data_IF_378563672053
#
_entry.id   IF_378563672053
#
_cell.length_a   1.000
_cell.length_b   1.000
_cell.length_c   1.000
_cell.angle_alpha   90.00
_cell.angle_beta   90.00
_cell.angle_gamma   90.00
#
_symmetry.space_group_name_H-M   'P 1'
#
loop_
_entity.id
_entity.type
_entity.pdbx_description
1 polymer ?
#
# COMPACT_ATOMS: atom_id res chain seq x y z
N UNK A 1 45.60 -10.71 23.76
CA UNK A 1 44.92 -11.32 23.03
C UNK A 1 43.45 -11.45 22.79
N UNK A 2 43.34 -10.43 21.84
CA UNK A 2 41.99 -9.66 21.18
C UNK A 2 41.62 -9.61 19.90
N UNK A 3 42.39 -10.76 19.45
CA UNK A 3 42.04 -10.75 17.69
C UNK A 3 41.38 -11.68 17.07
N UNK A 4 40.18 -12.62 17.85
CA UNK A 4 39.72 -13.88 17.76
C UNK A 4 38.08 -13.85 17.23
N UNK A 5 37.45 -12.45 17.30
CA UNK A 5 36.21 -11.84 16.84
C UNK A 5 35.64 -11.22 15.14
N UNK A 6 36.88 -11.78 14.40
CA UNK A 6 36.98 -11.04 13.06
C UNK A 6 36.80 -11.83 11.86
N UNK A 7 36.24 -13.21 12.35
CA UNK A 7 36.13 -14.33 11.03
C UNK A 7 34.51 -14.87 11.52
N UNK A 8 33.57 -14.13 10.92
CA UNK A 8 32.17 -14.46 10.52
C UNK A 8 32.61 -15.23 9.72
N UNK A 9 32.26 -16.94 9.92
CA UNK A 9 32.19 -18.30 8.71
C UNK A 9 31.48 -17.46 7.28
N UNK A 10 32.41 -17.76 6.39
CA UNK A 10 31.37 -17.59 5.18
C UNK A 10 30.06 -18.26 5.06
N UNK A 11 29.52 -19.18 5.90
CA UNK A 11 28.39 -20.15 5.90
C UNK A 11 27.07 -19.18 6.76
N UNK A 12 28.10 -18.39 7.94
CA UNK A 12 27.12 -17.29 8.38
C UNK A 12 26.33 -16.15 7.93
N UNK A 13 27.68 -15.24 7.00
CA UNK A 13 27.46 -14.65 6.00
C UNK A 13 26.40 -14.57 4.91
N UNK A 14 26.32 -16.05 4.28
CA UNK A 14 25.44 -16.73 3.28
C UNK A 14 23.85 -16.73 4.00
N UNK A 15 23.82 -17.06 5.41
CA UNK A 15 22.36 -16.91 5.76
C UNK A 15 22.00 -15.65 6.44
N UNK A 16 23.01 -14.53 6.80
CA UNK A 16 22.58 -12.84 6.91
C UNK A 16 22.33 -12.40 5.46
N UNK A 17 23.07 -13.08 4.56
CA UNK A 17 22.12 -12.37 3.18
C UNK A 17 21.07 -12.89 2.92
N UNK A 18 21.06 -13.88 2.77
CA UNK A 18 19.48 -14.77 2.06
C UNK A 18 18.63 -14.25 3.27
N UNK A 19 18.74 -14.49 4.80
CA UNK A 19 17.49 -13.63 5.66
C UNK A 19 17.33 -12.68 4.99
N UNK A 20 18.26 -11.45 4.49
CA UNK A 20 17.92 -9.60 4.81
C UNK A 20 17.06 -10.08 3.13
N UNK A 21 17.57 -10.56 2.43
CA UNK A 21 16.69 -10.66 0.91
C UNK A 21 15.27 -11.49 1.41
N UNK A 22 15.23 -12.38 2.04
CA UNK A 22 13.92 -12.93 2.37
C UNK A 22 12.53 -12.12 3.06
N UNK A 23 13.18 -10.94 3.47
CA UNK A 23 12.45 -9.44 4.07
C UNK A 23 12.98 -8.33 3.02
N UNK A 24 13.27 -8.44 1.97
CA UNK A 24 13.73 -7.26 1.37
C UNK A 24 11.99 -7.27 0.45
N UNK A 25 11.54 -6.08 0.53
CA UNK A 25 9.80 -5.96 -0.28
C UNK A 25 9.92 -6.42 -2.12
N UNK A 26 11.50 -6.07 -2.52
CA UNK A 26 11.96 -6.45 -3.98
C UNK A 26 12.03 -7.71 -3.98
N UNK A 27 12.08 -8.31 -3.18
CA UNK A 27 12.08 -10.05 -3.66
C UNK A 27 11.12 -10.76 -3.11
N UNK A 28 11.06 -11.91 -4.58
CA UNK A 28 9.89 -12.90 -4.74
C UNK A 28 9.98 -13.86 -4.33
N UNK A 29 9.62 -14.38 -3.08
CA UNK A 29 9.22 -16.13 -2.24
C UNK A 29 8.45 -16.50 -3.06
N UNK A 30 7.37 -16.45 -3.65
CA UNK A 30 6.65 -17.20 -4.63
C UNK A 30 5.72 -16.66 -5.20
N UNK A 31 5.34 -17.13 -6.48
CA UNK A 31 4.59 -16.67 -7.25
C UNK A 31 2.98 -17.97 -7.49
N UNK A 32 2.20 -17.61 -6.96
CA UNK A 32 0.60 -18.53 -7.48
C UNK A 32 -0.21 -17.99 -8.61
N UNK A 33 -0.40 -19.21 -9.53
CA UNK A 33 -1.47 -19.01 -10.48
C UNK A 33 -2.53 -19.63 -10.10
N UNK A 34 -4.04 -19.14 -10.70
CA UNK A 34 -4.79 -19.59 -10.68
C UNK A 34 -6.12 -19.08 -11.62
N UNK A 35 -5.92 -19.87 -13.10
CA UNK A 35 -6.37 -19.19 -14.07
C UNK A 35 -5.90 -18.51 -14.44
N UNK A 36 -6.05 -17.05 -15.22
CA UNK A 36 -5.31 -15.87 -15.49
C UNK A 36 -4.88 -15.29 -14.21
N UNK A 37 -5.53 -15.29 -13.26
CA UNK A 37 -5.19 -14.50 -12.49
C UNK A 37 -3.93 -14.90 -11.51
N UNK A 38 -2.60 -13.87 -11.04
CA UNK A 38 -1.52 -14.64 -10.34
C UNK A 38 -1.45 -13.70 -9.03
N UNK A 39 -0.92 -14.19 -7.86
CA UNK A 39 -0.33 -13.66 -6.37
C UNK A 39 1.50 -13.80 -6.37
N UNK A 40 1.75 -12.91 -5.89
CA UNK A 40 3.34 -12.78 -5.99
C UNK A 40 3.41 -12.67 -4.19
N UNK A 41 4.27 -13.22 -3.60
CA UNK A 41 4.18 -13.30 -2.11
C UNK A 41 5.59 -12.65 -2.34
N UNK A 42 5.70 -11.26 -1.71
CA UNK A 42 7.21 -10.74 -1.49
C UNK A 42 7.68 -10.79 -0.19
N UNK A 43 9.30 -10.46 -0.28
CA UNK A 43 9.48 -10.30 1.13
C UNK A 43 9.36 -9.51 2.16
N UNK A 44 9.18 -9.94 3.45
CA UNK A 44 7.89 -9.01 4.57
C UNK A 44 6.49 -9.30 4.26
N UNK A 45 6.25 -10.85 3.54
CA UNK A 45 4.81 -11.49 3.45
C UNK A 45 3.95 -10.23 2.94
N UNK A 46 4.55 -9.23 2.03
CA UNK A 46 3.91 -8.50 1.16
C UNK A 46 3.03 -9.59 0.19
N UNK A 47 1.39 -9.39 0.00
CA UNK A 47 0.72 -9.97 -1.44
C UNK A 47 0.49 -8.92 -2.46
N UNK A 48 1.20 -8.64 -3.37
CA UNK A 48 0.46 -8.42 -4.74
C UNK A 48 -0.55 -9.46 -5.64
N UNK A 49 -1.49 -8.86 -5.89
CA UNK A 49 -1.82 -9.57 -6.80
C UNK A 49 -2.40 -8.94 -8.12
N UNK A 50 -2.37 -9.90 -9.39
CA UNK A 50 -2.60 -9.62 -10.75
C UNK A 50 -4.31 -10.52 -11.09
N UNK A 51 -5.22 -9.60 -11.25
CA UNK A 51 -6.66 -10.53 -11.24
C UNK A 51 -7.12 -9.66 -12.63
N UNK A 52 -7.79 -10.36 -13.76
CA UNK A 52 -8.52 -10.31 -14.74
C UNK A 52 -9.92 -9.56 -14.30
N UNK A 53 -9.79 -8.39 -14.94
CA UNK A 53 -10.89 -7.36 -14.50
C UNK A 53 -12.14 -7.68 -15.29
N UNK A 54 -11.97 -7.81 -17.04
CA UNK A 54 -12.56 -8.66 -18.05
C UNK A 54 -11.77 -9.03 -19.07
N UNK A 55 -12.39 -8.80 -19.81
CA UNK A 55 -11.46 -9.66 -21.46
C UNK A 55 -10.37 -9.26 -21.61
N UNK A 56 -10.70 -7.76 -21.58
CA UNK A 56 -9.53 -6.74 -22.06
C UNK A 56 -8.51 -5.88 -21.33
N UNK A 57 -8.58 -6.55 -19.89
CA UNK A 57 -8.87 -5.37 -18.89
C UNK A 57 -7.90 -6.49 -17.76
N UNK A 58 -6.84 -6.43 -17.24
CA UNK A 58 -5.88 -6.96 -15.83
C UNK A 58 -5.94 -5.07 -14.87
N UNK A 59 -6.00 -6.06 -13.76
CA UNK A 59 -5.52 -4.96 -12.75
C UNK A 59 -4.66 -5.73 -11.60
N UNK A 60 -3.73 -4.76 -11.04
CA UNK A 60 -2.60 -5.10 -10.23
C UNK A 60 -3.33 -4.05 -8.65
N UNK A 61 -2.85 -5.16 -7.89
CA UNK A 61 -3.76 -5.05 -6.60
C UNK A 61 -2.78 -4.80 -5.05
N UNK A 62 -2.32 -4.44 -4.64
CA UNK A 62 -2.47 -4.55 -3.20
C UNK A 62 -3.55 -4.41 -2.25
N UNK A 63 -2.95 -5.35 -1.11
CA UNK A 63 -4.36 -5.49 -0.58
C UNK A 63 -3.65 -3.95 0.96
N UNK A 64 -5.38 -3.35 0.99
CA UNK A 64 -4.84 -1.97 1.86
C UNK A 64 -4.37 -2.80 3.13
N UNK A 65 -3.78 -1.45 3.44
CA UNK A 65 -2.96 -1.36 5.30
C UNK A 65 -3.55 -0.76 6.30
N UNK A 66 -3.60 -0.88 7.35
CA UNK A 66 -4.13 0.40 8.40
C UNK A 66 -2.94 1.20 8.35
N UNK A 67 -3.66 2.09 8.91
CA UNK A 67 -2.50 3.30 8.87
C UNK A 67 -2.41 3.95 10.30
N UNK A 68 -2.88 3.07 11.54
CA UNK A 68 -2.53 2.85 12.42
C UNK A 68 -3.06 1.90 13.79
N UNK A 69 -2.46 1.54 14.32
CA UNK A 69 -3.16 0.19 15.66
C UNK A 69 -4.14 0.31 16.07
N UNK A 70 -5.44 -0.02 16.54
CA UNK A 70 -6.62 0.06 17.04
C UNK A 70 -6.45 0.42 18.44
N UNK A 71 -5.48 0.36 19.06
CA UNK A 71 -5.13 0.65 20.47
C UNK A 71 -5.07 1.85 21.14
N UNK A 72 -5.22 2.76 20.48
CA UNK A 72 -5.81 4.37 20.77
C UNK A 72 -6.86 4.19 21.20
N UNK A 73 -7.28 4.19 22.63
CA UNK A 73 -8.75 4.48 22.93
C UNK A 73 -10.17 5.42 22.52
N UNK A 74 -9.46 6.03 21.68
CA UNK A 74 -9.76 7.40 20.86
C UNK A 74 -10.51 7.28 19.35
N UNK A 75 -10.18 5.85 19.35
CA UNK A 75 -10.55 6.25 17.84
C UNK A 75 -11.18 4.34 17.49
N UNK A 76 -12.49 4.32 16.89
CA UNK A 76 -13.44 3.26 16.94
C UNK A 76 -12.28 2.39 15.69
N UNK A 77 -12.06 1.19 15.90
CA UNK A 77 -11.37 0.41 14.99
C UNK A 77 -12.08 0.09 13.18
N UNK A 78 -13.18 1.13 13.29
CA UNK A 78 -14.54 0.55 12.31
C UNK A 78 -13.94 1.72 11.66
N UNK A 79 -14.02 2.97 11.77
CA UNK A 79 -13.20 4.62 11.21
C UNK A 79 -11.94 4.37 10.76
N UNK A 80 -11.19 3.39 11.56
CA UNK A 80 -9.47 3.44 10.54
C UNK A 80 -9.52 3.69 9.04
N UNK A 81 -8.66 4.35 8.59
CA UNK A 81 -8.75 4.67 7.34
C UNK A 81 -7.85 3.42 6.94
N UNK A 82 -7.90 2.74 6.07
CA UNK A 82 -6.99 1.89 5.07
C UNK A 82 -6.92 2.27 3.60
N UNK A 83 -5.47 2.60 2.84
CA UNK A 83 -4.49 2.92 2.38
C UNK A 83 -4.04 1.34 1.59
N UNK A 84 -3.78 1.75 -0.19
CA UNK A 84 -3.34 0.35 -0.77
C UNK A 84 -3.35 0.74 -2.11
N UNK A 85 -2.90 0.45 -3.06
CA UNK A 85 -2.52 0.91 -4.43
C UNK A 85 -3.46 -0.25 -5.48
N UNK A 86 -3.52 0.16 -6.36
CA UNK A 86 -4.24 -0.24 -7.55
C UNK A 86 -4.02 0.41 -8.87
N UNK A 87 -3.42 -0.39 -9.69
CA UNK A 87 -3.42 -0.24 -11.38
C UNK A 87 -4.57 -1.04 -11.94
N UNK A 88 -5.13 -0.07 -13.30
CA UNK A 88 -5.72 -0.49 -14.29
C UNK A 88 -5.83 -0.09 -15.71
N UNK A 89 -4.90 -0.99 -16.90
CA UNK A 89 -4.22 -0.40 -17.56
C UNK A 89 -2.96 0.02 -17.46
N UNK A 90 -2.58 1.60 -17.87
CA UNK A 90 -2.04 2.01 -17.81
C UNK A 90 -1.92 3.82 -16.63
N UNK A 91 -2.81 3.11 -15.99
CA UNK A 91 -3.28 4.06 -14.88
C UNK A 91 -3.40 3.69 -13.28
N UNK A 92 -2.55 4.25 -12.43
CA UNK A 92 -2.36 4.20 -11.30
C UNK A 92 -3.33 4.41 -10.09
N UNK A 93 -3.39 4.44 -9.04
CA UNK A 93 -4.69 4.72 -7.79
C UNK A 93 -3.98 4.44 -6.75
N UNK A 94 -4.04 5.47 -5.91
CA UNK A 94 -4.20 5.20 -4.74
C UNK A 94 -5.71 5.05 -4.18
N UNK A 95 -6.04 4.07 -3.38
CA UNK A 95 -7.01 3.17 -2.91
C UNK A 95 -6.95 3.40 -1.67
N UNK A 96 -8.35 3.91 -1.44
CA UNK A 96 -8.74 4.03 0.59
C UNK A 96 -9.78 3.58 0.71
N UNK A 97 -10.04 2.96 2.18
CA UNK A 97 -12.08 2.56 2.54
C UNK A 97 -11.45 2.45 3.80
N UNK A 98 -12.60 2.35 4.42
CA UNK A 98 -13.30 2.09 6.10
C UNK A 98 -14.36 1.25 5.97
N UNK A 99 -14.31 0.46 7.06
CA UNK A 99 -15.30 -0.37 7.74
C UNK A 99 -16.35 0.13 7.95
N UNK A 100 -16.71 0.98 8.52
CA UNK A 100 -17.86 1.97 8.57
C UNK A 100 -17.97 2.89 7.22
N UNK A 101 -19.30 3.27 7.00
CA UNK A 101 -19.48 4.86 5.98
C UNK A 101 -18.87 5.57 6.91
N UNK A 102 -17.89 6.09 6.40
CA UNK A 102 -17.66 7.57 6.33
C UNK A 102 -18.91 8.02 5.48
N UNK A 103 -20.29 9.03 6.10
CA UNK A 103 -21.11 9.16 4.96
C UNK A 103 -20.77 10.78 4.81
N UNK A 104 -19.87 10.85 4.99
CA UNK A 104 -19.74 12.61 4.71
C UNK A 104 -18.70 13.16 3.60
N UNK A 105 -18.11 11.63 3.09
CA UNK A 105 -16.80 11.64 2.30
C UNK A 105 -17.59 10.41 1.04
N UNK A 106 -17.57 11.71 0.03
CA UNK A 106 -17.56 11.11 -1.51
C UNK A 106 -16.69 11.89 -2.47
N UNK A 107 -16.93 11.75 -3.76
CA UNK A 107 -16.20 11.68 -5.38
C UNK A 107 -16.20 13.02 -4.96
N UNK A 108 -15.43 13.86 -5.14
CA UNK A 108 -14.75 14.81 -5.50
C UNK A 108 -14.32 15.62 -4.44
N UNK A 109 -14.78 15.41 -3.30
CA UNK A 109 -13.22 15.50 -2.12
C UNK A 109 -12.14 15.24 -2.06
N UNK A 110 -11.44 15.74 -0.97
CA UNK A 110 -9.89 15.59 -1.32
C UNK A 110 -8.77 15.14 -0.10
N UNK A 111 -8.22 13.86 -0.67
CA UNK A 111 -7.47 13.24 0.30
C UNK A 111 -5.99 13.69 0.22
N UNK A 112 -5.37 14.31 1.27
CA UNK A 112 -4.28 15.23 1.54
C UNK A 112 -3.19 14.09 2.59
N UNK A 113 -1.93 13.85 1.90
CA UNK A 113 -1.20 12.82 2.30
C UNK A 113 -0.10 13.80 3.11
N UNK A 114 0.10 13.70 3.93
CA UNK A 114 1.56 14.34 4.53
C UNK A 114 2.65 13.45 4.64
N UNK A 115 3.96 13.64 4.21
CA UNK A 115 4.95 13.18 4.64
C UNK A 115 6.07 13.21 5.83
N UNK A 116 6.68 12.53 6.11
CA UNK A 116 7.74 12.99 7.15
C UNK A 116 8.95 14.34 7.12
N UNK A 117 9.15 14.15 6.11
CA UNK A 117 9.82 15.65 5.21
C UNK A 117 8.94 16.78 4.98
N UNK A 118 7.67 16.69 5.57
CA UNK A 118 7.10 17.68 5.42
C UNK A 118 5.96 18.13 4.10
N UNK A 119 6.54 17.37 2.96
CA UNK A 119 6.20 17.34 1.66
C UNK A 119 4.54 16.88 1.62
N UNK A 120 3.61 17.68 0.98
CA UNK A 120 2.07 16.98 1.07
C UNK A 120 1.44 16.87 -0.30
N UNK A 121 0.94 15.62 -0.43
CA UNK A 121 0.09 15.18 -2.01
C UNK A 121 -1.06 15.89 -1.62
N UNK A 122 -2.40 16.24 -2.36
CA UNK A 122 -3.67 16.11 -3.30
C UNK A 122 -4.01 15.70 -3.48
N UNK A 123 -5.17 14.69 -3.18
CA UNK A 123 -5.96 13.68 -4.54
C UNK A 123 -7.21 13.92 -4.33
N UNK A 124 -7.77 14.21 -5.51
CA UNK A 124 -9.27 14.45 -5.90
C UNK A 124 -9.70 12.87 -5.73
N UNK A 125 -10.68 12.52 -4.74
CA UNK A 125 -11.32 11.26 -5.25
C UNK A 125 -12.03 11.40 -6.30
N UNK A 126 -12.16 10.23 -7.02
CA UNK A 126 -12.83 9.90 -8.76
C UNK A 126 -13.65 9.29 -8.42
N UNK A 127 -13.89 8.04 -8.37
CA UNK A 127 -14.58 6.89 -8.30
C UNK A 127 -14.43 6.34 -7.07
N UNK A 128 -15.64 5.07 -7.14
CA UNK A 128 -15.81 3.95 -6.25
C UNK A 128 -14.23 2.83 -6.90
N UNK A 129 -13.06 2.30 -5.79
CA UNK A 129 -12.01 1.54 -6.21
C UNK A 129 -13.13 0.11 -6.54
N UNK A 130 -12.76 -0.32 -8.01
CA UNK A 130 -12.86 -1.60 -8.50
C UNK A 130 -11.82 -2.67 -7.34
N UNK A 131 -12.43 -3.80 -6.55
CA UNK A 131 -11.95 -4.46 -5.81
C UNK A 131 -11.54 -5.93 -6.34
N UNK A 132 -11.12 -6.48 -5.70
CA UNK A 132 -10.69 -7.92 -6.36
C UNK A 132 -11.63 -8.71 -5.49
N UNK A 133 -12.37 -9.45 -5.58
CA UNK A 133 -13.24 -10.52 -5.05
C UNK A 133 -13.55 -10.69 -3.35
N UNK A 134 -12.48 -10.64 -3.10
CA UNK A 134 -11.47 -10.85 -1.86
C UNK A 134 -11.72 -9.82 -0.59
N UNK A 135 -11.71 -8.51 -1.26
CA UNK A 135 -11.76 -6.76 -0.65
C UNK A 135 -13.19 -6.56 -0.27
N UNK A 136 -14.04 -7.32 -0.12
CA UNK A 136 -15.63 -6.91 0.11
C UNK A 136 -16.00 -6.39 1.41
N UNK A 137 -14.74 -6.46 2.23
CA UNK A 137 -15.73 -5.70 4.26
C UNK A 137 -14.99 -4.26 4.44
N UNK A 138 -15.11 -3.10 3.08
CA UNK A 138 -15.12 -2.04 3.44
C UNK A 138 -16.59 -1.65 3.02
N UNK A 139 -16.83 -0.80 3.69
CA UNK A 139 -18.18 0.35 3.35
C UNK A 139 -17.78 0.80 2.27
N UNK A 140 -16.94 2.08 2.68
CA UNK A 140 -16.64 2.85 1.58
C UNK A 140 -15.55 2.83 0.99
N UNK A 141 -14.95 2.63 -0.61
CA UNK A 141 -14.20 2.27 -1.04
C UNK A 141 -14.11 3.52 -2.33
N UNK A 142 -13.36 4.51 -1.95
CA UNK A 142 -12.95 5.47 -2.95
C UNK A 142 -11.42 5.25 -3.78
N UNK A 143 -11.13 5.69 -4.63
CA UNK A 143 -9.69 5.52 -5.28
C UNK A 143 -9.56 7.02 -5.64
N UNK A 144 -8.13 7.89 -5.81
CA UNK A 144 -7.64 8.75 -6.65
C UNK A 144 -6.88 8.25 -7.72
N UNK A 145 -6.59 8.86 -8.44
CA UNK A 145 -5.64 8.57 -9.60
C UNK A 145 -4.09 9.45 -8.79
N UNK A 146 -3.25 8.27 -9.34
CA UNK A 146 -1.84 8.61 -8.91
C UNK A 146 -1.08 8.18 -9.77
N UNK A 147 -0.30 9.04 -10.14
CA UNK A 147 0.80 9.55 -11.08
C UNK A 147 1.93 8.56 -10.40
N UNK A 148 3.01 7.76 -11.46
CA UNK A 148 4.04 6.81 -11.22
C UNK A 148 5.10 7.56 -10.60
N UNK A 149 5.88 9.06 -10.75
CA UNK A 149 6.22 9.77 -9.49
C UNK A 149 5.85 10.23 -8.31
N UNK A 150 4.54 10.44 -8.30
CA UNK A 150 3.48 10.40 -6.68
C UNK A 150 3.92 9.25 -5.80
N UNK A 151 3.57 7.88 -6.79
CA UNK A 151 4.25 6.44 -6.30
C UNK A 151 5.24 6.13 -5.93
N UNK A 152 6.15 6.49 -6.53
CA UNK A 152 7.93 7.18 -6.49
C UNK A 152 7.86 7.07 -5.12
N UNK A 153 6.96 8.41 -4.48
CA UNK A 153 7.11 9.08 -3.59
C UNK A 153 6.75 8.27 -2.29
N UNK A 154 5.60 7.53 -2.15
CA UNK A 154 5.37 6.43 -1.18
C UNK A 154 6.72 4.91 -0.92
N UNK A 155 6.76 4.63 -2.29
CA UNK A 155 8.15 4.03 -2.15
C UNK A 155 9.27 4.41 -1.50
N UNK A 156 9.49 5.74 -1.54
CA UNK A 156 10.76 6.63 -1.20
C UNK A 156 10.67 7.23 0.42
N UNK A 157 9.71 8.04 0.52
CA UNK A 157 9.38 8.65 1.54
C UNK A 157 8.38 7.29 2.79
N UNK A 158 8.49 8.14 4.19
CA UNK A 158 7.76 7.37 5.03
C UNK A 158 6.20 8.86 5.26
N UNK A 159 4.94 8.41 5.32
CA UNK A 159 3.97 8.99 4.70
C UNK A 159 3.73 9.69 6.56
N UNK A 160 3.14 10.27 7.19
CA UNK A 160 3.80 11.16 8.07
C UNK A 160 1.79 11.22 9.01
N UNK A 161 1.20 11.70 8.16
CA UNK A 161 -0.50 11.75 8.79
C UNK A 161 -1.21 12.04 7.19
N UNK A 162 -2.72 12.08 7.41
CA UNK A 162 -3.23 12.03 5.99
C UNK A 162 -4.88 12.67 6.74
N UNK A 163 -5.62 13.64 5.85
CA UNK A 163 -6.48 14.48 5.83
C UNK A 163 -7.40 14.12 4.53
N UNK A 164 -8.97 14.01 5.41
CA UNK A 164 -9.72 13.65 4.33
C UNK A 164 -10.42 15.07 4.49
N UNK A 165 -11.13 16.14 3.44
CA UNK A 165 -11.84 17.25 3.42
C UNK A 165 -12.68 17.20 2.27
N UNK A 166 -13.82 17.15 3.21
CA UNK A 166 -15.20 17.21 1.90
C UNK A 166 -15.13 18.72 1.59
N UNK A 167 -15.52 18.68 -0.09
CA UNK A 167 -15.99 20.11 -0.61
C UNK A 167 -17.38 20.60 -0.03
N UNK A 168 -18.36 19.37 0.16
CA UNK A 168 -19.71 20.02 0.52
C UNK A 168 -20.17 20.19 1.91
N UNK A 169 -19.05 19.91 3.23
CA UNK A 169 -19.31 19.91 3.91
C UNK A 169 -17.97 20.80 4.98
N UNK A 170 -18.27 21.35 6.29
CA UNK A 170 -16.85 21.34 6.65
C UNK A 170 -16.10 20.33 7.32
N UNK A 171 -16.44 18.94 6.77
CA UNK A 171 -15.98 17.88 7.83
C UNK A 171 -14.78 17.64 7.29
N UNK A 172 -13.73 17.70 8.24
CA UNK A 172 -12.15 16.89 8.25
C UNK A 172 -11.90 15.98 8.92
N UNK A 173 -11.57 14.55 8.61
CA UNK A 173 -11.21 13.10 8.84
C UNK A 173 -9.57 13.44 8.99
N UNK A 174 -9.08 13.44 9.70
CA UNK A 174 -7.28 13.40 9.93
C UNK A 174 -7.21 12.13 10.81
N UNK A 175 -6.03 11.65 10.62
CA UNK A 175 -4.90 11.07 11.96
C UNK A 175 -3.79 10.95 11.02
N UNK A 176 -2.70 10.19 11.91
CA UNK A 176 -1.66 10.15 12.37
C UNK A 176 -0.99 8.71 11.59
N UNK A 177 -0.51 8.32 11.21
CA UNK A 177 0.21 7.16 10.77
C UNK A 177 1.20 6.78 12.30
N UNK A 178 1.07 5.77 12.84
CA UNK A 178 2.22 4.87 13.58
C UNK A 178 3.51 4.85 12.73
N UNK A 179 4.41 4.90 13.35
CA UNK A 179 5.49 4.92 13.07
C UNK A 179 6.20 3.28 12.45
N UNK A 180 5.19 2.32 13.03
CA UNK A 180 5.66 1.21 12.21
C UNK A 180 4.77 0.94 10.99
N UNK A 181 3.25 1.12 10.97
CA UNK A 181 2.84 1.35 9.49
C UNK A 181 3.07 2.44 8.59
N UNK A 182 3.41 3.35 9.40
CA UNK A 182 4.43 4.28 8.14
C UNK A 182 5.75 3.54 7.31
N UNK A 183 6.18 2.90 7.95
CA UNK A 183 7.37 1.87 8.02
C UNK A 183 6.93 0.87 6.76
N UNK A 184 5.54 0.34 7.00
CA UNK A 184 5.63 -0.95 6.42
C UNK A 184 4.45 -0.50 5.43
N UNK A 185 3.69 0.78 4.99
CA UNK A 185 3.42 1.18 3.78
C UNK A 185 4.51 1.52 3.05
N UNK A 186 5.47 2.00 3.38
CA UNK A 186 6.64 2.16 2.47
C UNK A 186 6.80 1.14 1.93
N UNK A 187 6.99 -0.13 2.64
CA UNK A 187 7.49 -1.46 2.07
C UNK A 187 6.89 -1.99 1.32
N UNK A 188 5.25 -1.52 1.24
CA UNK A 188 4.03 -1.85 0.80
C UNK A 188 4.29 -1.13 -1.06
N UNK A 189 4.78 -0.05 -0.68
CA UNK A 189 5.24 0.39 -1.84
C UNK A 189 5.98 0.29 -2.73
N UNK A 190 7.15 -0.54 -2.41
CA UNK A 190 8.05 -0.57 -2.84
C UNK A 190 7.92 -2.11 -3.51
N UNK A 191 7.02 -3.06 -2.62
CA UNK A 191 6.49 -4.07 -2.89
C UNK A 191 5.61 -4.16 -4.53
N UNK A 192 4.69 -3.35 -4.43
CA UNK A 192 3.92 -2.88 -5.36
C UNK A 192 4.84 -2.25 -6.77
N UNK A 193 5.38 -1.22 -6.71
CA UNK A 193 6.45 -1.28 -7.67
C UNK A 193 6.59 -1.90 -8.41
N UNK A 194 7.77 -2.72 -7.40
CA UNK A 194 8.57 -3.94 -8.27
C UNK A 194 7.91 -5.18 -8.55
N UNK A 195 6.56 -5.17 -8.52
CA UNK A 195 5.29 -5.76 -9.07
C UNK A 195 5.20 -5.34 -10.29
N UNK A 196 4.91 -3.89 -10.24
CA UNK A 196 4.07 -3.45 -11.42
C UNK A 196 5.47 -3.15 -13.00
N UNK A 197 6.52 -2.95 -12.51
CA UNK A 197 7.25 -2.64 -13.64
C UNK A 197 8.08 -3.75 -14.01
N UNK A 198 7.88 -5.33 -13.18
CA UNK A 198 8.46 -6.20 -12.81
C UNK A 198 7.92 -7.77 -14.18
N UNK A 199 6.26 -7.70 -13.60
CA UNK A 199 5.39 -8.26 -13.56
C UNK A 199 4.06 -8.04 -14.79
N UNK A 200 3.63 -6.42 -14.36
CA UNK A 200 2.38 -6.23 -14.89
C UNK A 200 2.69 -5.42 -16.65
N UNK A 201 3.58 -4.79 -16.31
CA UNK A 201 3.65 -4.01 -17.67
C UNK A 201 4.48 -4.65 -18.57
N UNK A 202 4.74 -5.63 -18.32
CA UNK A 202 5.36 -6.77 -19.31
C UNK A 202 4.36 -7.59 -19.92
N UNK A 203 3.27 -7.89 -19.63
CA UNK A 203 2.08 -8.45 -20.20
C UNK A 203 0.96 -7.46 -21.12
#
# INVERSE_FOLDING_TARGET
MIFSKFFKNSNDLDKDLERNLLFSPNYLIREQKSGEDRQFVLGGHSIVTIEQINSDQKGLYFNRTRTSKSNKLEIDPKNQLHLGFQSIGDVNYLILGTRQKLTDFEIGDTLQITFKNEDKLNFSLEAKAKLPAKNKNYSCNLRAKLSYDELVLFKTKMVKSYQLLSTTSDTTFEDDFDKEFSRKFREVAQSYVFCLDSYYKTY
#
